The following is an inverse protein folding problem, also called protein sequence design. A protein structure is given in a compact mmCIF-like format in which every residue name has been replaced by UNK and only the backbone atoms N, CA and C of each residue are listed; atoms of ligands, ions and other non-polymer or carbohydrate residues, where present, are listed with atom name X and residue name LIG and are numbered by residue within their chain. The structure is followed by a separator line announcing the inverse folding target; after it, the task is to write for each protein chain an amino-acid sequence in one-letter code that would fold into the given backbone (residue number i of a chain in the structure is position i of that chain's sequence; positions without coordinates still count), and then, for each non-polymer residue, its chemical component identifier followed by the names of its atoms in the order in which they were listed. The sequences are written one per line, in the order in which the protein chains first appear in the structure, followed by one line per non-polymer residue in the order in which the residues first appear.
data_IF_939165759619
#
_entry.id   IF_939165759619
#
_cell.length_a   1.000
_cell.length_b   1.000
_cell.length_c   1.000
_cell.angle_alpha   90.00
_cell.angle_beta   90.00
_cell.angle_gamma   90.00
#
_symmetry.space_group_name_H-M   'P 1'
#
loop_
_entity.id
_entity.type
_entity.pdbx_description
1 polymer ?
#
# COMPACT_ATOMS: atom_id res chain seq x y z
N UNK A 1 3.11 4.43 16.23
CA UNK A 1 4.12 5.18 16.91
C UNK A 1 3.09 6.64 16.71
N UNK A 2 2.23 6.77 17.96
CA UNK A 2 1.75 8.44 17.36
C UNK A 2 0.88 8.29 18.86
N UNK A 3 2.01 8.95 19.92
CA UNK A 3 1.83 9.07 21.38
C UNK A 3 1.09 11.05 21.68
N UNK A 4 1.43 11.35 20.21
CA UNK A 4 1.07 12.96 19.87
C UNK A 4 0.21 12.99 18.98
N UNK A 5 -1.22 14.23 18.62
CA UNK A 5 -1.48 14.40 18.00
C UNK A 5 -1.07 14.25 16.31
N UNK A 6 -2.16 13.56 15.76
CA UNK A 6 -1.30 13.25 14.13
C UNK A 6 -1.39 14.22 13.03
N UNK A 7 -1.87 15.66 13.36
CA UNK A 7 -1.94 16.51 12.85
C UNK A 7 -0.63 17.37 13.13
N UNK A 8 -0.16 17.20 14.49
CA UNK A 8 1.09 18.02 14.60
C UNK A 8 2.35 17.23 14.16
N UNK A 9 2.25 15.92 13.97
CA UNK A 9 3.25 15.37 13.69
C UNK A 9 3.22 15.03 12.12
N UNK A 10 2.01 15.21 11.85
CA UNK A 10 2.36 15.68 9.75
C UNK A 10 3.13 16.47 9.49
N UNK A 11 2.70 17.86 10.11
CA UNK A 11 3.03 19.93 9.80
C UNK A 11 4.81 19.26 9.96
N UNK A 12 5.01 18.40 11.43
CA UNK A 12 6.80 17.97 11.30
C UNK A 12 7.55 17.04 10.14
N UNK A 13 6.36 15.81 9.58
CA UNK A 13 7.33 14.56 8.79
C UNK A 13 6.92 15.18 7.58
N UNK A 14 5.94 16.12 6.43
CA UNK A 14 5.22 16.39 5.82
C UNK A 14 6.41 16.85 4.58
N UNK A 15 7.61 17.25 5.12
CA UNK A 15 8.68 17.81 4.12
C UNK A 15 10.01 17.42 4.38
N UNK A 16 10.36 16.57 5.74
CA UNK A 16 11.47 16.43 6.07
C UNK A 16 11.52 15.28 6.53
N UNK A 17 10.82 14.08 5.75
CA UNK A 17 10.95 12.81 6.36
C UNK A 17 11.87 11.88 5.55
N UNK A 18 12.62 10.70 6.08
CA UNK A 18 13.65 10.03 5.22
C UNK A 18 12.83 9.04 4.06
N UNK A 19 11.50 8.95 4.44
CA UNK A 19 10.56 7.89 3.16
C UNK A 19 10.66 8.72 2.12
N UNK A 20 10.67 10.67 2.39
CA UNK A 20 9.96 11.25 1.12
C UNK A 20 10.95 11.12 -0.02
N UNK A 21 10.25 10.84 -1.42
CA UNK A 21 10.96 10.73 -2.43
C UNK A 21 10.18 11.60 -3.38
N UNK A 22 11.08 12.80 -3.37
CA UNK A 22 10.42 13.75 -4.93
C UNK A 22 10.77 13.19 -6.00
N UNK A 23 10.21 13.14 -6.96
CA UNK A 23 10.79 12.64 -8.59
C UNK A 23 10.08 14.23 -9.13
N UNK A 24 10.99 14.72 -9.90
CA UNK A 24 10.70 15.58 -10.95
C UNK A 24 10.13 15.16 -11.84
N UNK A 25 8.78 15.25 -12.46
CA UNK A 25 8.74 15.00 -13.77
C UNK A 25 8.49 15.60 -14.26
N UNK A 26 8.58 15.09 -16.23
CA UNK A 26 8.47 16.49 -17.01
C UNK A 26 7.64 17.69 -17.02
N UNK A 27 7.60 18.79 -15.71
CA UNK A 27 6.94 19.43 -15.93
C UNK A 27 6.69 20.35 -14.13
N UNK A 28 6.05 21.50 -14.33
CA UNK A 28 5.73 22.11 -12.88
C UNK A 28 5.31 21.41 -11.95
N UNK A 29 4.78 20.25 -11.75
CA UNK A 29 4.39 19.20 -10.25
C UNK A 29 5.38 18.48 -9.95
N UNK A 30 6.07 18.58 -9.18
CA UNK A 30 7.07 17.62 -8.18
C UNK A 30 5.40 16.52 -7.84
N UNK A 31 5.74 15.15 -7.78
CA UNK A 31 5.07 14.36 -7.58
C UNK A 31 6.18 14.26 -5.96
N UNK A 32 5.29 14.14 -5.07
CA UNK A 32 6.01 13.66 -3.76
C UNK A 32 5.44 12.25 -2.90
N UNK A 33 5.92 11.20 -3.23
CA UNK A 33 6.30 9.62 -3.08
C UNK A 33 6.87 9.41 -1.99
N UNK A 34 5.81 9.04 -0.87
CA UNK A 34 6.48 8.10 0.58
C UNK A 34 6.90 6.33 0.19
N UNK A 35 8.37 6.34 0.72
CA UNK A 35 8.44 4.41 1.22
C UNK A 35 8.35 4.29 2.53
N UNK A 36 7.01 4.60 2.83
CA UNK A 36 6.94 4.02 4.45
C UNK A 36 6.14 2.76 4.10
N UNK A 37 6.73 2.15 5.16
CA UNK A 37 6.13 0.83 4.83
C UNK A 37 4.50 0.53 5.26
N UNK A 38 3.83 1.27 6.05
CA UNK A 38 2.56 1.21 6.30
C UNK A 38 1.52 2.05 5.36
N UNK A 39 1.91 2.51 4.62
CA UNK A 39 1.08 3.57 3.18
C UNK A 39 0.74 2.46 2.02
N UNK A 40 -0.65 2.39 2.23
CA UNK A 40 -1.24 2.14 0.85
C UNK A 40 -1.24 2.04 -0.53
N UNK A 41 -0.62 3.59 -1.05
CA UNK A 41 -0.44 4.29 -2.03
C UNK A 41 0.96 4.74 -2.31
N UNK A 42 1.50 4.45 -1.60
CA UNK A 42 2.81 5.14 -0.86
C UNK A 42 2.87 6.90 -1.41
N UNK A 43 1.56 7.50 -1.72
CA UNK A 43 1.57 9.27 -1.45
C UNK A 43 1.98 9.74 -0.40
N UNK A 44 2.74 10.73 -0.57
CA UNK A 44 3.33 11.38 0.84
C UNK A 44 2.10 12.50 0.96
N UNK A 45 0.63 12.12 1.94
CA UNK A 45 -0.41 12.71 2.34
C UNK A 45 -0.84 12.13 3.48
N UNK A 46 -1.34 13.11 4.45
CA UNK A 46 -1.87 12.68 5.83
C UNK A 46 -2.73 11.59 6.34
N UNK A 47 -3.49 11.31 4.66
CA UNK A 47 -4.31 10.16 4.80
C UNK A 47 -3.87 9.24 5.20
N UNK A 48 -2.81 8.84 4.06
CA UNK A 48 -2.18 7.42 3.81
C UNK A 48 -0.55 7.58 4.62
N UNK A 49 -0.19 7.99 5.21
CA UNK A 49 1.10 8.15 5.87
C UNK A 49 0.25 7.55 7.34
N UNK A 50 1.64 6.63 7.89
CA UNK A 50 1.81 4.88 8.79
C UNK A 50 2.37 5.84 9.81
N UNK A 51 3.08 6.69 9.64
CA UNK A 51 3.62 7.67 10.75
C UNK A 51 2.79 8.81 11.62
N UNK A 52 1.75 9.51 10.32
CA UNK A 52 0.93 10.48 11.69
C UNK A 52 -0.17 9.75 11.97
N UNK A 53 -0.78 8.28 11.83
CA UNK A 53 -2.00 7.93 12.06
C UNK A 53 -1.45 7.13 12.72
N UNK A 54 -2.87 6.84 14.26
CA UNK A 54 -2.76 6.00 14.86
C UNK A 54 -3.35 4.47 14.42
N UNK A 55 -4.66 4.78 13.88
CA UNK A 55 -4.95 3.53 12.78
C UNK A 55 -4.28 3.62 11.36
N UNK A 56 -3.88 2.11 11.08
CA UNK A 56 -2.80 2.46 9.80
C UNK A 56 -3.37 0.85 9.09
N UNK A 57 -3.48 0.95 7.89
CA UNK A 57 -3.37 -0.63 7.30
C UNK A 57 -2.28 -1.02 6.32
N UNK A 58 -1.66 -2.57 6.36
CA UNK A 58 -0.78 -2.84 5.35
C UNK A 58 -0.61 -4.07 4.49
N UNK A 59 -0.72 -3.62 2.79
CA UNK A 59 -0.42 -5.05 2.37
C UNK A 59 0.13 -5.35 1.72
N UNK A 60 0.79 -6.40 2.10
CA UNK A 60 2.32 -6.93 1.50
C UNK A 60 2.33 -8.11 0.92
N UNK A 61 3.35 -8.05 0.07
CA UNK A 61 3.26 -10.18 -0.25
C UNK A 61 4.04 -10.44 0.98
N UNK A 62 3.61 -12.30 1.38
CA UNK A 62 4.11 -12.53 2.30
C UNK A 62 5.18 -13.79 1.62
N UNK A 63 6.54 -14.12 1.91
CA UNK A 63 6.60 -15.24 0.94
C UNK A 63 6.42 -15.44 -0.25
N UNK A 64 7.23 -16.89 -0.86
CA UNK A 64 7.23 -16.97 -2.18
C UNK A 64 6.07 -17.97 -2.65
N UNK A 65 5.17 -18.20 -1.74
CA UNK A 65 3.61 -18.77 -2.12
C UNK A 65 2.94 -17.66 -2.31
N UNK A 66 2.42 -17.16 -3.13
CA UNK A 66 1.21 -16.75 -3.13
C UNK A 66 0.35 -15.86 -2.05
N UNK A 67 1.14 -15.34 -1.07
CA UNK A 67 0.85 -15.17 0.26
C UNK A 67 0.61 -13.79 0.48
N UNK A 68 -0.54 -13.15 1.01
CA UNK A 68 -0.92 -11.75 1.33
C UNK A 68 -0.69 -11.23 2.58
N UNK A 69 0.25 -10.31 3.28
CA UNK A 69 0.37 -10.21 4.96
C UNK A 69 -0.37 -9.15 4.54
N UNK A 70 -1.50 -8.84 5.48
CA UNK A 70 -2.64 -7.96 6.02
C UNK A 70 -2.37 -7.51 7.38
N UNK A 71 -1.87 -6.52 8.09
CA UNK A 71 -1.78 -5.65 9.24
C UNK A 71 -2.25 -4.14 9.44
N UNK A 72 -2.79 -4.29 10.69
CA UNK A 72 -3.30 -3.45 11.20
C UNK A 72 -2.93 -2.82 12.54
N UNK A 73 -2.59 -1.54 12.54
CA UNK A 73 -2.10 -1.26 14.15
C UNK A 73 -2.79 -1.32 15.29
N UNK A 74 -1.82 -1.96 16.13
CA UNK A 74 -2.38 -1.13 17.23
C UNK A 74 -3.44 -0.15 18.24
N UNK A 75 -4.01 0.47 18.71
CA UNK A 75 -4.46 1.53 19.09
C UNK A 75 -3.73 1.60 20.44
N UNK A 76 -3.46 0.52 21.36
CA UNK A 76 -3.02 1.10 22.82
C UNK A 76 -1.33 0.36 22.79
N UNK A 77 -0.61 0.07 21.85
CA UNK A 77 0.36 -0.19 21.80
C UNK A 77 1.41 0.90 20.85
N UNK A 78 0.59 2.04 20.87
CA UNK A 78 1.34 2.97 19.56
C UNK A 78 2.95 3.31 20.24
N UNK A 79 3.21 2.94 21.38
CA UNK A 79 4.18 3.86 22.13
C UNK A 79 5.35 2.37 22.18
N UNK A 80 4.97 1.31 21.45
CA UNK A 80 5.81 0.26 21.41
C UNK A 80 5.57 -0.34 19.90
N UNK A 81 7.04 0.24 19.10
CA UNK A 81 6.83 -0.20 18.01
C UNK A 81 6.91 -1.87 17.41
N UNK A 82 7.49 -2.33 18.17
CA UNK A 82 7.66 -4.15 18.03
C UNK A 82 6.50 -4.68 18.03
N UNK A 83 5.78 -4.15 19.10
CA UNK A 83 4.43 -5.21 19.09
C UNK A 83 3.55 -4.17 18.36
N UNK A 84 3.52 -3.76 17.99
CA UNK A 84 2.57 -2.31 16.82
C UNK A 84 1.11 -2.68 16.32
N UNK A 85 2.01 -3.72 15.22
CA UNK A 85 1.19 -4.49 14.09
C UNK A 85 0.63 -5.69 14.38
N UNK A 86 -0.75 -5.68 14.47
CA UNK A 86 -1.26 -7.10 14.07
C UNK A 86 -1.30 -7.93 12.88
N UNK A 87 -0.21 -8.69 12.89
CA UNK A 87 -0.22 -9.40 11.22
C UNK A 87 -0.93 -10.79 11.05
N UNK A 88 -1.59 -10.48 10.13
CA UNK A 88 -2.36 -12.22 9.76
C UNK A 88 -1.85 -12.12 8.02
N UNK A 89 -1.38 -13.36 7.77
CA UNK A 89 -0.97 -13.87 6.74
C UNK A 89 -2.24 -14.70 6.24
N UNK A 90 -2.97 -14.05 4.83
CA UNK A 90 -3.87 -14.73 4.08
C UNK A 90 -3.40 -15.62 2.47
N UNK A 91 -3.47 -16.86 2.83
CA UNK A 91 -3.22 -18.03 1.73
C UNK A 91 -4.64 -18.51 0.85
N UNK A 92 -5.69 -17.61 0.95
CA UNK A 92 -6.30 -17.78 0.08
C UNK A 92 -6.91 -17.21 -0.81
N UNK A 93 -7.95 -17.54 -2.14
CA UNK A 93 -8.22 -17.35 -3.32
C UNK A 93 -8.53 -15.84 -3.61
N UNK A 94 -8.73 -15.32 -4.20
CA UNK A 94 -8.66 -13.43 -4.46
C UNK A 94 -9.95 -13.05 -3.68
N UNK A 95 -10.90 -13.86 -4.05
CA UNK A 95 -12.37 -13.40 -3.81
C UNK A 95 -12.25 -13.18 -2.09
N UNK A 96 -12.42 -14.32 -1.41
CA UNK A 96 -12.09 -15.07 0.00
C UNK A 96 -11.04 -13.72 0.47
N UNK A 97 -9.77 -13.43 -0.09
CA UNK A 97 -9.13 -12.55 0.36
C UNK A 97 -9.58 -11.12 0.27
N UNK A 98 -10.45 -10.63 -0.72
CA UNK A 98 -10.70 -9.67 -0.72
C UNK A 98 -11.74 -9.09 -0.24
N UNK A 99 -13.01 -10.31 0.51
CA UNK A 99 -13.76 -9.87 1.29
C UNK A 99 -13.43 -10.20 3.06
N UNK A 100 -12.10 -10.93 3.16
CA UNK A 100 -11.26 -10.90 4.16
C UNK A 100 -10.93 -9.51 4.71
N UNK A 101 -10.25 -8.47 3.79
CA UNK A 101 -9.45 -7.24 3.78
C UNK A 101 -10.87 -6.43 3.79
N UNK A 102 -11.60 -6.13 3.26
CA UNK A 102 -13.39 -5.50 3.67
C UNK A 102 -13.89 -5.47 4.93
N UNK A 103 -14.08 -6.71 5.29
CA UNK A 103 -14.56 -7.24 6.39
C UNK A 103 -13.92 -6.26 7.76
N UNK A 104 -12.52 -6.48 7.60
CA UNK A 104 -11.47 -6.22 8.48
C UNK A 104 -10.78 -4.73 8.50
N UNK A 105 -11.38 -4.38 7.34
CA UNK A 105 -11.05 -2.32 7.44
C UNK A 105 -12.47 -1.39 7.08
N UNK A 106 -13.42 -2.20 7.05
CA UNK A 106 -14.74 -1.02 6.33
C UNK A 106 -15.69 -1.88 7.67
N UNK A 107 -15.83 -3.12 7.79
CA UNK A 107 -17.03 -3.72 8.33
C UNK A 107 -16.46 -3.79 9.74
N UNK A 108 -16.00 -3.77 10.33
CA UNK A 108 -15.05 -3.89 11.72
C UNK A 108 -14.96 -2.21 12.41
N UNK A 109 -15.35 -0.93 11.43
CA UNK A 109 -15.29 0.48 11.49
C UNK A 109 -14.01 0.82 11.47
N UNK A 110 -13.26 0.38 11.52
CA UNK A 110 -11.83 0.58 11.36
C UNK A 110 -11.63 1.79 11.27
N UNK A 111 -11.41 1.64 9.49
CA UNK A 111 -10.56 2.38 8.41
C UNK A 111 -11.57 2.52 6.87
N UNK A 112 -12.66 2.70 6.94
CA UNK A 112 -13.92 2.51 6.44
C UNK A 112 -13.24 3.41 4.81
N UNK A 113 -12.60 4.93 5.31
CA UNK A 113 -11.85 5.52 4.25
C UNK A 113 -10.91 5.08 3.69
N UNK A 114 -10.05 4.03 4.01
CA UNK A 114 -9.04 3.14 3.27
C UNK A 114 -9.72 2.14 2.40
N UNK A 115 -10.93 1.37 2.74
CA UNK A 115 -11.19 0.29 1.95
C UNK A 115 -10.99 0.57 0.06
N UNK A 116 -11.13 1.14 -0.19
CA UNK A 116 -10.48 1.22 -2.15
C UNK A 116 -9.60 1.39 -1.94
N UNK A 117 -8.78 2.11 -1.50
CA UNK A 117 -7.18 1.55 -1.50
C UNK A 117 -6.44 0.35 -0.93
N UNK A 118 -7.13 -0.38 -0.09
CA UNK A 118 -6.92 -1.59 0.38
C UNK A 118 -6.90 -2.69 -0.96
N UNK A 119 -8.41 -2.21 -1.18
CA UNK A 119 -8.33 -3.13 -2.18
C UNK A 119 -7.90 -2.86 -3.36
N UNK A 120 -7.73 -2.00 -3.91
CA UNK A 120 -6.42 -1.56 -5.27
C UNK A 120 -5.15 -2.22 -4.96
N UNK A 121 -4.51 -2.02 -3.33
CA UNK A 121 -3.31 -2.49 -3.43
C UNK A 121 -3.28 -4.30 -3.55
N UNK A 122 -4.64 -4.59 -3.07
CA UNK A 122 -4.64 -6.35 -2.47
C UNK A 122 -4.60 -6.92 -4.24
N UNK A 123 -5.34 -6.12 -4.69
CA UNK A 123 -5.14 -6.54 -6.41
C UNK A 123 -4.17 -6.56 -6.95
N UNK A 124 -3.44 -5.08 -7.05
CA UNK A 124 -1.81 -4.85 -7.82
C UNK A 124 -0.72 -6.20 -6.85
N UNK A 125 -0.73 -6.15 -5.33
CA UNK A 125 -0.28 -7.27 -5.00
C UNK A 125 -0.41 -8.74 -5.54
N UNK A 126 -1.73 -9.39 -5.51
CA UNK A 126 -2.39 -10.58 -6.16
C UNK A 126 -1.57 -10.30 -7.92
N UNK A 127 -1.82 -9.77 -8.39
CA UNK A 127 -1.11 -9.76 -9.94
C UNK A 127 0.17 -9.68 -9.92
N UNK A 128 0.84 -9.63 -8.80
CA UNK A 128 2.62 -9.42 -8.86
C UNK A 128 2.86 -11.23 -8.63
N UNK A 129 2.44 -11.30 -7.53
CA UNK A 129 2.49 -12.77 -7.22
C UNK A 129 2.24 -13.88 -8.83
N UNK A 130 0.83 -13.55 -9.06
CA UNK A 130 0.54 -14.91 -10.24
C UNK A 130 1.73 -14.47 -11.44
N UNK A 131 2.50 -13.02 -12.00
CA UNK A 131 3.39 -13.03 -12.70
C UNK A 131 4.47 -13.31 -12.62
N UNK A 132 5.17 -13.33 -11.17
CA UNK A 132 6.28 -14.12 -10.75
C UNK A 132 6.03 -15.48 -11.12
N UNK A 133 5.00 -16.45 -10.53
CA UNK A 133 4.86 -17.95 -10.99
C UNK A 133 5.03 -17.77 -12.06
N UNK A 134 4.03 -17.13 -13.40
CA UNK A 134 4.06 -17.49 -14.72
C UNK A 134 5.39 -17.30 -15.16
N UNK A 135 6.41 -16.38 -14.66
CA UNK A 135 7.76 -15.94 -15.51
C UNK A 135 6.95 -14.86 -15.73
N UNK A 136 8.08 -13.72 -16.60
CA UNK A 136 7.83 -12.34 -17.41
C UNK A 136 7.46 -13.10 -18.83
N UNK A 137 5.79 -12.52 -19.13
CA UNK A 137 5.88 -12.85 -20.24
C UNK A 137 6.40 -12.29 -21.36
N UNK A 138 7.49 -12.68 -22.28
CA UNK A 138 8.14 -11.94 -23.25
C UNK A 138 7.51 -11.09 -24.17
N UNK A 139 7.39 -10.34 -24.43
CA UNK A 139 6.25 -9.13 -25.41
C UNK A 139 6.92 -9.53 -26.67
N UNK A 140 6.53 -10.36 -27.52
CA UNK A 140 6.99 -10.13 -29.35
C UNK A 140 7.22 -8.94 -29.42
N UNK A 141 8.40 -8.61 -29.42
CA UNK A 141 9.00 -7.38 -30.62
C UNK A 141 8.94 -7.35 -32.07
N UNK A 142 7.67 -7.97 -32.15
CA UNK A 142 7.28 -7.67 -33.74
C UNK A 142 6.52 -6.39 -33.78
N UNK A 143 7.23 -5.45 -34.92
CA UNK A 143 7.00 -4.21 -34.69
C UNK A 143 5.49 -4.61 -35.82
N UNK A 144 4.23 -3.52 -35.22
CA UNK A 144 3.41 -3.71 -36.11
C UNK A 144 3.73 -3.33 -37.26
N UNK A 145 3.70 -3.73 -38.59
CA UNK A 145 3.88 -2.74 -39.66
C UNK A 145 2.52 -2.39 -40.15
N UNK A 146 2.64 -1.08 -39.79
CA UNK A 146 1.70 0.25 -40.14
C UNK A 146 1.61 -0.02 -41.55
N UNK A 147 0.86 -0.42 -41.94
CA UNK A 147 0.69 -0.14 -43.62
C UNK A 147 0.11 1.12 -43.74
N UNK A 148 0.78 1.92 -44.27
CA UNK A 148 0.37 3.21 -44.62
C UNK A 148 -0.50 3.57 -46.08
N UNK A 149 -1.98 3.93 -46.04
CA UNK A 149 -2.82 3.81 -46.99
C UNK A 149 -2.53 4.91 -47.44
N UNK A 150 -2.45 5.12 -48.73
CA UNK A 150 -1.80 5.77 -50.10
C UNK A 150 -3.67 5.93 -50.24
#
# INVERSE_FOLDING_TARGET
MTTVPGQLIWEIVKKNNSFLVKEFGNGSQSVQFSKEPNNLYNLNSYKHSGLSNKKTVTIQPAGKDQSVLLATSKTKKQAKPAALLHKSIMKKEFNRMAKSVVNQVAANYYRPDLKQAALARLSAVSRSLKVSKSGVKKKNRQASRIYGRK
#
